data_IF_452951814271
#
_entry.id   IF_452951814271
#
_cell.length_a   1.000
_cell.length_b   1.000
_cell.length_c   1.000
_cell.angle_alpha   90.00
_cell.angle_beta   90.00
_cell.angle_gamma   90.00
#
_symmetry.space_group_name_H-M   'P 1'
#
loop_
_entity.id
_entity.type
_entity.pdbx_description
1 polymer ?
#
# COMPACT_ATOMS: atom_id res chain seq x y z
N UNK A 1 -4.71 4.10 -13.78
CA UNK A 1 -4.82 3.16 -13.25
C UNK A 1 -4.51 3.85 -11.52
N UNK A 2 -5.07 2.86 -11.06
CA UNK A 2 -5.49 3.14 -9.21
C UNK A 2 -4.54 2.19 -8.69
N UNK A 3 -3.63 3.33 -7.80
CA UNK A 3 -3.14 2.13 -6.76
C UNK A 3 -3.60 2.32 -5.46
N UNK A 4 -4.08 1.53 -4.39
CA UNK A 4 -4.81 1.71 -3.12
C UNK A 4 -3.51 1.04 -2.07
N UNK A 5 -3.57 1.55 -0.75
CA UNK A 5 -2.44 1.00 -0.03
C UNK A 5 -3.00 1.43 1.47
N UNK A 6 -3.21 0.16 2.54
CA UNK A 6 -3.67 0.43 3.50
C UNK A 6 -2.19 -0.19 4.71
N UNK A 7 -2.31 -0.02 5.86
CA UNK A 7 -1.14 -0.56 6.75
C UNK A 7 -1.76 -0.01 8.09
N UNK A 8 -1.40 -0.65 9.39
CA UNK A 8 -1.15 0.09 10.08
C UNK A 8 -0.38 1.35 10.27
N UNK A 9 0.89 1.22 10.14
CA UNK A 9 1.84 2.47 9.63
C UNK A 9 2.46 2.12 8.50
N UNK A 10 3.44 3.88 8.44
CA UNK A 10 3.78 4.15 7.38
C UNK A 10 3.04 3.93 5.85
N UNK A 11 1.66 4.08 5.81
CA UNK A 11 0.77 4.40 4.89
C UNK A 11 0.53 5.66 4.30
N UNK A 12 0.95 7.22 4.90
CA UNK A 12 1.30 8.60 4.55
C UNK A 12 2.65 8.45 3.42
N UNK A 13 4.45 7.91 4.25
CA UNK A 13 5.06 8.11 3.89
C UNK A 13 5.12 7.03 2.05
N UNK A 14 4.65 6.09 2.12
CA UNK A 14 4.13 5.23 0.99
C UNK A 14 3.70 6.20 0.13
N UNK A 15 2.44 6.73 0.53
CA UNK A 15 1.75 6.79 -0.54
C UNK A 15 2.20 8.36 -0.73
N UNK A 16 3.46 9.15 -0.34
CA UNK A 16 4.05 10.18 -0.87
C UNK A 16 4.98 9.53 -1.77
N UNK A 17 5.72 8.58 -1.91
CA UNK A 17 6.87 7.93 -2.92
C UNK A 17 6.32 7.67 -3.69
N UNK A 18 5.29 6.64 -3.84
CA UNK A 18 4.54 6.27 -4.96
C UNK A 18 3.70 7.38 -5.92
N UNK A 19 3.59 8.62 -4.96
CA UNK A 19 3.24 9.66 -5.33
C UNK A 19 4.05 10.56 -6.07
N UNK A 20 5.17 10.64 -5.64
CA UNK A 20 6.06 11.42 -6.06
C UNK A 20 7.06 10.58 -7.61
N UNK A 21 7.52 9.10 -7.32
CA UNK A 21 7.39 8.45 -8.56
C UNK A 21 6.69 8.98 -9.73
N UNK A 22 5.07 8.53 -9.49
CA UNK A 22 4.28 8.67 -10.58
C UNK A 22 4.17 9.89 -11.00
N UNK A 23 4.02 10.60 -10.45
CA UNK A 23 3.66 12.16 -10.72
C UNK A 23 5.11 12.72 -11.91
N UNK A 24 6.32 12.27 -11.81
CA UNK A 24 7.38 11.78 -12.75
C UNK A 24 6.97 11.61 -14.07
N UNK A 25 6.10 10.80 -14.50
CA UNK A 25 5.52 9.50 -15.75
C UNK A 25 4.40 10.31 -15.83
N UNK A 26 3.53 10.83 -15.07
CA UNK A 26 2.41 11.78 -16.05
C UNK A 26 1.40 11.97 -14.51
N UNK A 27 -0.03 13.28 -14.91
CA UNK A 27 -0.56 13.54 -13.73
C UNK A 27 -0.95 12.86 -12.69
N UNK A 28 -0.78 12.73 -11.94
CA UNK A 28 -1.28 11.96 -10.34
C UNK A 28 -2.04 12.39 -9.43
N UNK A 29 -3.06 12.02 -8.92
CA UNK A 29 -4.29 12.35 -7.88
C UNK A 29 -3.52 11.95 -7.03
N UNK A 30 -3.49 12.27 -5.83
CA UNK A 30 -3.04 11.50 -4.13
C UNK A 30 -3.85 12.12 -3.27
N UNK A 31 -4.01 10.97 -2.24
CA UNK A 31 -4.51 11.36 -1.17
C UNK A 31 -4.33 12.25 -0.37
N UNK A 32 -4.64 13.37 -0.35
CA UNK A 32 -4.72 14.95 0.53
C UNK A 32 -4.55 14.38 2.27
N UNK A 33 -3.23 14.78 2.58
CA UNK A 33 -3.52 14.51 4.13
C UNK A 33 -3.27 13.36 5.00
N UNK A 34 -4.83 12.95 5.86
CA UNK A 34 -5.57 12.24 6.45
C UNK A 34 -7.09 12.22 5.58
N UNK A 35 -7.33 12.51 4.15
CA UNK A 35 -8.87 12.02 3.52
C UNK A 35 -8.56 10.55 3.42
N UNK A 36 -8.47 9.49 4.42
CA UNK A 36 -8.39 8.06 4.14
C UNK A 36 -9.33 7.00 4.62
N UNK A 37 -10.72 8.07 4.98
CA UNK A 37 -11.39 6.88 6.01
C UNK A 37 -12.56 7.13 4.86
N UNK A 38 -14.09 6.79 4.90
CA UNK A 38 -15.19 6.60 4.23
C UNK A 38 -15.60 7.58 3.74
N UNK A 39 -15.24 8.84 4.65
CA UNK A 39 -15.65 10.38 3.94
C UNK A 39 -14.59 11.01 3.54
N UNK A 40 -13.99 10.58 3.61
CA UNK A 40 -12.50 11.52 2.61
C UNK A 40 -11.95 10.85 1.65
N UNK A 41 -12.15 9.53 1.35
CA UNK A 41 -11.62 8.96 0.00
C UNK A 41 -12.85 9.18 -1.04
N UNK A 42 -13.96 9.32 -1.15
CA UNK A 42 -15.52 9.97 -1.65
C UNK A 42 -14.60 11.12 -2.23
N UNK A 43 -14.51 12.17 -0.87
CA UNK A 43 -14.20 13.67 -1.36
C UNK A 43 -12.67 13.37 -2.52
N UNK A 44 -11.81 12.77 -2.12
CA UNK A 44 -10.79 12.44 -3.27
C UNK A 44 -11.31 12.10 -4.20
N UNK A 45 -12.23 10.94 -4.59
CA UNK A 45 -12.63 10.53 -6.06
C UNK A 45 -12.95 11.91 -6.90
N UNK A 46 -13.87 12.74 -6.09
CA UNK A 46 -14.25 14.16 -6.75
C UNK A 46 -13.39 14.87 -7.38
N UNK A 47 -12.02 14.61 -6.83
CA UNK A 47 -10.91 15.76 -7.29
C UNK A 47 -10.45 14.78 -9.01
N UNK A 48 -11.11 13.44 -9.17
CA UNK A 48 -10.30 12.73 -10.04
C UNK A 48 -10.80 13.46 -11.72
N UNK A 49 -9.83 13.80 -12.16
CA UNK A 49 -10.11 14.50 -13.73
C UNK A 49 -9.38 13.77 -14.96
N UNK A 50 -10.10 13.92 -16.08
CA UNK A 50 -9.62 13.20 -17.46
C UNK A 50 -8.23 13.35 -17.55
N UNK A 51 -7.22 14.20 -17.24
CA UNK A 51 -6.07 14.54 -17.26
C UNK A 51 -5.09 13.36 -16.41
N UNK A 52 -5.91 13.18 -15.01
CA UNK A 52 -5.17 12.02 -14.41
C UNK A 52 -4.95 10.69 -14.87
N UNK A 53 -4.01 10.22 -15.19
CA UNK A 53 -3.29 8.69 -15.66
C UNK A 53 -3.34 8.19 -14.39
N UNK A 54 -2.48 8.67 -12.88
CA UNK A 54 -2.77 7.82 -12.12
C UNK A 54 -3.52 8.28 -10.60
N UNK A 55 -3.94 7.74 -9.87
CA UNK A 55 -4.37 7.82 -8.60
C UNK A 55 -3.66 6.80 -7.47
N UNK A 56 -3.35 7.52 -6.27
CA UNK A 56 -2.59 7.00 -5.18
C UNK A 56 -4.17 7.04 -4.27
N UNK A 57 -4.42 5.87 -3.94
CA UNK A 57 -5.50 6.18 -2.61
C UNK A 57 -5.12 5.50 -1.37
N UNK A 58 -4.62 5.86 -0.38
CA UNK A 58 -4.34 5.96 1.29
C UNK A 58 -6.12 5.15 1.71
N UNK A 59 -6.70 4.18 1.89
CA UNK A 59 -7.10 3.48 2.56
C UNK A 59 -7.07 3.41 4.22
N UNK A 60 -7.74 3.87 4.50
CA UNK A 60 -7.36 3.86 6.51
C UNK A 60 -8.95 3.21 6.81
N UNK A 61 -8.66 2.59 8.36
CA UNK A 61 -10.06 2.29 9.06
C UNK A 61 -9.88 2.41 10.49
N UNK A 62 -11.12 2.55 11.09
CA UNK A 62 -10.91 2.27 12.44
C UNK A 62 -12.08 0.75 12.71
N UNK A 63 -13.21 0.60 11.98
CA UNK A 63 -14.11 -0.65 11.93
C UNK A 63 -13.67 -1.47 10.51
N UNK A 64 -13.89 -2.75 11.17
CA UNK A 64 -14.70 -3.62 9.90
C UNK A 64 -15.31 -3.11 8.84
N UNK A 65 -14.88 -3.29 7.84
CA UNK A 65 -16.21 -3.18 6.60
C UNK A 65 -15.89 -1.56 5.77
N UNK A 66 -15.19 -0.76 6.53
CA UNK A 66 -14.79 0.72 6.11
C UNK A 66 -13.88 0.88 4.89
N UNK A 67 -12.46 -0.18 4.79
CA UNK A 67 -11.78 -0.42 3.78
C UNK A 67 -12.74 -1.19 2.64
N UNK A 68 -13.58 -2.06 2.89
CA UNK A 68 -14.36 -2.86 1.98
C UNK A 68 -15.15 -2.01 0.98
N UNK A 69 -15.92 -0.70 1.72
CA UNK A 69 -16.74 0.50 1.25
C UNK A 69 -16.06 1.24 0.65
N UNK A 70 -14.80 1.83 1.14
CA UNK A 70 -13.66 2.71 0.40
C UNK A 70 -13.05 1.83 -0.99
N UNK A 71 -12.44 0.39 -1.01
CA UNK A 71 -12.19 0.05 -1.92
C UNK A 71 -13.35 -0.17 -3.00
N UNK A 72 -14.35 -0.21 -2.85
CA UNK A 72 -15.35 -1.18 -3.57
C UNK A 72 -15.19 0.46 -4.58
N UNK A 73 -15.64 1.67 -3.95
CA UNK A 73 -15.12 3.09 -4.83
C UNK A 73 -14.36 3.24 -5.59
N UNK A 74 -13.11 2.59 -4.94
CA UNK A 74 -11.99 3.18 -5.75
C UNK A 74 -11.37 2.23 -6.78
N UNK A 75 -11.85 0.96 -6.45
CA UNK A 75 -11.80 -0.38 -7.78
C UNK A 75 -10.17 -0.08 -8.29
N UNK A 76 -9.65 -0.48 -7.06
CA UNK A 76 -7.84 -0.40 -7.91
C UNK A 76 -7.74 -1.29 -8.74
N UNK A 77 -6.38 -0.90 -9.05
CA UNK A 77 -5.97 -1.94 -10.41
C UNK A 77 -4.50 -2.97 -9.48
N UNK A 78 -3.87 -1.85 -8.62
CA UNK A 78 -3.20 -2.32 -7.29
C UNK A 78 -3.26 -2.21 -6.52
N UNK A 79 -3.63 -3.10 -5.47
CA UNK A 79 -3.69 -3.31 -3.68
C UNK A 79 -2.48 -3.30 -3.15
N UNK A 80 -2.52 -2.78 -2.04
CA UNK A 80 -1.47 -3.57 -1.12
C UNK A 80 -1.75 -2.93 0.05
N UNK A 81 -1.24 -4.06 1.38
CA UNK A 81 -1.27 -4.02 2.98
C UNK A 81 0.45 -3.60 3.01
N UNK A 82 0.82 -2.62 4.09
CA UNK A 82 2.29 -2.24 3.98
C UNK A 82 2.65 -3.25 5.49
N UNK A 83 1.38 -3.36 6.35
CA UNK A 83 2.00 -4.20 7.60
C UNK A 83 0.55 -4.27 7.96
N UNK A 84 0.68 -4.89 9.41
CA UNK A 84 -0.16 -4.94 10.58
C UNK A 84 0.50 -5.14 11.75
N UNK A 85 0.08 -3.86 12.45
CA UNK A 85 0.88 -3.71 13.80
C UNK A 85 -0.25 -3.73 14.72
N UNK A 86 0.20 -3.03 15.35
CA UNK A 86 -0.75 -3.33 17.14
C UNK A 86 -1.68 -1.94 16.72
N UNK A 87 -2.01 -0.52 15.78
CA UNK A 87 -3.05 0.46 16.18
C UNK A 87 -4.08 -0.14 15.51
N UNK A 88 -4.84 0.90 17.01
CA UNK A 88 -6.89 0.57 16.83
C UNK A 88 -6.80 -1.18 17.53
N UNK A 89 -6.18 -2.14 18.00
CA UNK A 89 -6.16 -3.19 18.56
C UNK A 89 -7.41 -3.07 19.40
N UNK A 90 -8.21 -2.55 20.19
CA UNK A 90 -9.36 -2.58 21.02
C UNK A 90 -10.93 -2.75 20.02
N UNK A 91 -10.32 -1.37 18.82
CA UNK A 91 -11.69 -1.44 17.83
C UNK A 91 -11.78 -2.54 16.94
N UNK A 92 -10.86 -3.24 16.54
CA UNK A 92 -10.75 -4.32 15.69
C UNK A 92 -10.82 -6.00 16.53
N UNK A 93 -10.71 -5.76 18.10
CA UNK A 93 -10.71 -7.26 18.67
C UNK A 93 -9.20 -7.60 18.48
N UNK A 94 -8.19 -7.24 18.28
CA UNK A 94 -6.94 -7.80 18.14
C UNK A 94 -6.61 -7.36 16.80
N UNK A 95 -4.89 -7.92 16.73
CA UNK A 95 -4.62 -8.64 15.71
C UNK A 95 -4.81 -8.51 14.36
N UNK A 96 -5.93 -10.12 14.68
CA UNK A 96 -6.58 -10.73 13.30
C UNK A 96 -7.46 -10.07 13.14
N UNK A 97 -8.40 -9.37 14.36
CA UNK A 97 -9.35 -8.08 13.52
C UNK A 97 -9.00 -7.35 12.75
N UNK A 98 -7.50 -6.75 13.24
CA UNK A 98 -6.89 -5.78 12.22
C UNK A 98 -6.37 -6.31 10.60
N UNK A 99 -6.03 -7.65 10.64
CA UNK A 99 -5.78 -8.19 9.66
C UNK A 99 -6.86 -8.62 8.60
N UNK A 100 -8.00 -8.85 9.14
CA UNK A 100 -8.98 -9.26 7.86
C UNK A 100 -9.37 -7.68 7.52
N UNK A 101 -10.01 -6.74 8.14
CA UNK A 101 -9.98 -5.65 8.15
C UNK A 101 -9.03 -4.99 7.26
N UNK A 102 -7.81 -5.08 7.16
CA UNK A 102 -7.14 -4.31 6.07
C UNK A 102 -7.21 -5.40 4.92
N UNK A 103 -7.44 -6.81 5.13
CA UNK A 103 -7.66 -7.71 3.63
C UNK A 103 -8.58 -7.50 2.59
N UNK A 104 -10.00 -6.31 3.80
CA UNK A 104 -10.91 -5.87 2.91
C UNK A 104 -10.92 -5.33 1.21
N UNK A 105 -9.11 -4.58 1.13
CA UNK A 105 -8.34 -4.13 0.46
C UNK A 105 -8.44 -4.31 -0.89
N UNK A 106 -8.16 -6.15 -0.84
CA UNK A 106 -8.35 -6.89 -2.28
C UNK A 106 -9.60 -7.41 -2.23
N UNK A 107 -11.04 -6.74 -1.92
CA UNK A 107 -12.20 -7.46 -2.41
C UNK A 107 -12.75 -6.76 -3.68
N UNK A 108 -12.54 -5.53 -3.73
CA UNK A 108 -12.58 -4.77 -4.91
C UNK A 108 -11.40 -4.20 -6.22
N UNK A 109 -9.91 -5.32 -6.02
CA UNK A 109 -9.30 -5.26 -7.17
C UNK A 109 -10.07 -5.47 -8.72
N UNK A 110 -9.61 -5.01 -9.61
CA UNK A 110 -10.46 -5.28 -11.02
C UNK A 110 -9.68 -6.42 -11.34
N UNK A 111 -10.26 -7.07 -12.18
CA UNK A 111 -10.01 -8.95 -12.92
C UNK A 111 -8.29 -8.51 -13.52
N UNK A 112 -7.95 -7.92 -13.81
CA UNK A 112 -6.52 -7.99 -14.21
C UNK A 112 -5.83 -6.83 -13.20
N UNK A 113 -6.33 -7.00 -12.37
CA UNK A 113 -4.75 -6.28 -10.83
C UNK A 113 -4.17 -6.77 -10.90
N UNK A 114 -3.25 -6.45 -9.26
CA UNK A 114 -2.28 -7.18 -8.63
C UNK A 114 -2.25 -6.83 -7.56
N UNK A 115 -2.23 -7.97 -6.67
CA UNK A 115 -2.42 -7.74 -5.07
C UNK A 115 -0.64 -7.63 -4.61
N UNK A 116 -0.35 -6.76 -3.60
CA UNK A 116 1.02 -6.80 -3.17
C UNK A 116 0.95 -7.02 -1.56
N UNK A 117 1.70 -7.89 -1.10
CA UNK A 117 1.65 -8.28 0.19
C UNK A 117 3.02 -8.31 1.17
N UNK A 118 2.98 -8.12 2.35
CA UNK A 118 4.14 -7.90 2.87
C UNK A 118 4.86 -9.43 2.81
N UNK A 119 5.69 -10.02 2.92
CA UNK A 119 6.10 -11.31 3.11
C UNK A 119 7.12 -11.41 4.46
N UNK A 120 7.08 -10.79 5.01
CA UNK A 120 8.03 -10.85 6.21
C UNK A 120 7.11 -10.60 7.15
N UNK A 121 5.51 -10.36 7.10
CA UNK A 121 4.51 -10.11 8.16
C UNK A 121 4.39 -11.16 8.97
N UNK A 122 3.99 -11.06 10.05
CA UNK A 122 3.49 -12.17 10.92
C UNK A 122 1.97 -12.63 10.44
N UNK A 123 1.57 -12.29 9.72
CA UNK A 123 0.26 -12.07 9.46
C UNK A 123 0.40 -12.21 7.54
N UNK A 124 1.27 -12.92 7.01
CA UNK A 124 1.82 -12.78 5.48
C UNK A 124 0.76 -14.00 4.99
N UNK A 125 0.62 -14.81 5.97
CA UNK A 125 -0.57 -16.34 5.37
C UNK A 125 -1.71 -16.02 5.18
N UNK A 126 -1.98 -15.34 6.34
CA UNK A 126 -3.13 -14.64 6.63
C UNK A 126 -4.20 -13.75 5.26
N UNK A 127 -3.07 -13.12 5.23
CA UNK A 127 -2.88 -12.17 4.06
C UNK A 127 -3.30 -12.64 2.77
N UNK A 128 -2.51 -13.44 2.53
CA UNK A 128 -1.97 -14.26 1.23
C UNK A 128 -3.69 -15.03 0.98
N UNK A 129 -4.08 -15.61 1.91
CA UNK A 129 -5.78 -16.45 1.64
C UNK A 129 -6.98 -15.26 1.63
N UNK A 130 -6.80 -13.92 1.42
CA UNK A 130 -7.95 -13.17 1.29
C UNK A 130 -7.08 -12.63 -0.48
N UNK A 131 -6.14 -12.99 -0.47
CA UNK A 131 -5.89 -12.56 -2.11
C UNK A 131 -6.44 -13.29 -3.20
N UNK A 132 -7.00 -12.63 -3.87
CA UNK A 132 -8.56 -13.01 -5.03
C UNK A 132 -7.70 -13.06 -6.43
N UNK A 133 -7.06 -12.04 -6.68
CA UNK A 133 -6.20 -11.58 -7.96
C UNK A 133 -5.68 -12.86 -8.30
N UNK A 134 -5.06 -13.18 -9.81
CA UNK A 134 -4.35 -14.58 -10.49
C UNK A 134 -2.70 -13.22 -10.08
N UNK A 135 -1.98 -12.57 -10.20
CA UNK A 135 -1.40 -11.66 -9.78
C UNK A 135 -0.96 -11.23 -8.51
N UNK A 136 -0.11 -11.80 -7.49
CA UNK A 136 0.02 -11.41 -6.87
C UNK A 136 1.82 -11.27 -6.57
N UNK A 137 2.16 -10.01 -5.91
CA UNK A 137 3.59 -10.18 -5.79
C UNK A 137 4.27 -9.63 -4.20
N UNK A 138 4.42 -10.44 -3.53
CA UNK A 138 5.42 -9.75 -2.28
C UNK A 138 6.59 -9.27 -2.16
N UNK A 139 6.45 -8.35 -0.86
CA UNK A 139 7.55 -7.37 -1.05
C UNK A 139 8.37 -7.71 0.87
N UNK A 140 9.52 -7.65 0.96
CA UNK A 140 10.13 -7.93 2.67
C UNK A 140 11.10 -8.90 2.03
N UNK A 141 11.47 -9.34 3.42
CA UNK A 141 12.49 -10.47 3.28
C UNK A 141 11.57 -11.84 3.17
N UNK A 142 12.35 -12.75 1.84
CA UNK A 142 11.87 -13.77 1.65
C UNK A 142 10.18 -13.45 0.12
N UNK A 143 10.58 -11.97 0.37
CA UNK A 143 9.46 -11.65 -0.85
C UNK A 143 10.30 -11.75 -2.25
N UNK A 144 9.36 -11.52 -3.29
CA UNK A 144 9.86 -11.42 -4.52
C UNK A 144 10.80 -10.06 -4.69
N UNK A 145 10.28 -9.20 -4.01
CA UNK A 145 10.50 -8.04 -4.27
C UNK A 145 11.17 -7.73 -2.98
N UNK A 146 12.95 -7.46 -2.86
CA UNK A 146 13.75 -7.43 -1.67
C UNK A 146 15.06 -6.49 -1.60
N UNK A 147 15.36 -6.11 -0.63
CA UNK A 147 16.57 -5.49 -0.18
C UNK A 147 17.53 -5.68 0.07
N UNK A 148 18.68 -5.96 -0.53
CA UNK A 148 19.68 -6.39 -0.26
C UNK A 148 20.59 -5.14 -0.36
N UNK A 149 22.28 -5.59 0.65
CA UNK A 149 23.22 -4.34 0.40
C UNK A 149 22.58 -3.32 1.22
N UNK A 150 21.93 -3.25 2.50
CA UNK A 150 21.70 -1.92 2.89
C UNK A 150 22.49 -1.48 3.38
N UNK A 151 23.36 -0.13 3.33
CA UNK A 151 23.53 0.79 3.86
C UNK A 151 23.16 2.44 4.37
N UNK A 152 23.22 2.90 6.03
CA UNK A 152 22.70 3.97 6.39
C UNK A 152 23.31 4.35 6.44
N UNK A 153 23.29 5.63 5.91
CA UNK A 153 23.84 7.22 5.95
C UNK A 153 23.22 7.65 7.31
N UNK A 154 23.88 9.18 7.43
CA UNK A 154 23.16 10.20 8.57
C UNK A 154 22.07 10.71 7.64
N UNK A 155 21.86 10.68 6.50
CA UNK A 155 20.87 11.63 6.52
C UNK A 155 19.82 11.06 4.61
N UNK A 156 20.83 9.79 4.33
CA UNK A 156 20.31 8.68 3.71
C UNK A 156 20.33 7.63 3.63
N UNK A 157 19.76 6.35 2.76
CA UNK A 157 20.47 5.03 2.71
C UNK A 157 20.56 4.56 1.26
N UNK A 158 21.26 3.52 1.12
CA UNK A 158 21.40 3.42 -0.48
C UNK A 158 21.11 1.44 0.41
N UNK A 159 21.09 0.85 -1.12
CA UNK A 159 20.71 -0.78 -1.02
C UNK A 159 20.35 -0.69 -2.56
N UNK A 160 20.38 -2.04 -2.65
CA UNK A 160 20.35 -2.68 -4.00
C UNK A 160 18.75 -3.70 -3.37
N UNK A 161 18.19 -3.02 -4.61
CA UNK A 161 16.35 -2.95 -4.79
C UNK A 161 16.64 -4.98 -5.77
N UNK A 162 16.24 -5.83 -4.91
CA UNK A 162 15.98 -6.81 -6.31
C UNK A 162 14.49 -7.15 -6.25
N UNK A 163 13.80 -7.39 -7.60
CA UNK A 163 12.76 -7.33 -8.18
C UNK A 163 13.02 -8.47 -9.45
N UNK A 164 11.61 -8.97 -9.73
CA UNK A 164 11.40 -9.87 -11.00
C UNK A 164 12.25 -9.58 -11.83
N UNK A 165 12.25 -8.42 -12.68
CA UNK A 165 13.07 -7.57 -13.61
C UNK A 165 14.46 -7.37 -13.26
N UNK A 166 15.22 -7.83 -12.58
CA UNK A 166 16.31 -7.57 -12.45
C UNK A 166 16.61 -6.61 -10.96
N UNK A 167 17.94 -6.10 -10.83
CA UNK A 167 18.44 -5.92 -9.75
C UNK A 167 18.74 -3.95 -10.22
N UNK A 168 18.42 -3.00 -9.12
CA UNK A 168 18.75 -1.59 -9.37
C UNK A 168 19.69 -1.51 -7.86
N UNK A 169 20.51 -0.51 -7.98
CA UNK A 169 20.69 0.08 -7.14
C UNK A 169 19.67 1.40 -6.33
N UNK A 170 19.37 1.95 -5.44
CA UNK A 170 18.71 2.86 -5.02
C UNK A 170 19.16 3.67 -3.93
N UNK A 171 19.07 4.62 -4.00
CA UNK A 171 19.32 6.40 -3.01
C UNK A 171 18.16 6.77 -2.31
N UNK A 172 17.77 6.52 -1.45
CA UNK A 172 16.75 7.23 -0.59
C UNK A 172 17.74 8.32 -0.05
N UNK A 173 17.14 9.48 0.29
CA UNK A 173 17.62 10.86 1.20
C UNK A 173 16.77 11.04 2.56
N UNK A 174 16.63 9.84 2.93
CA UNK A 174 16.02 9.31 4.46
C UNK A 174 16.61 8.66 4.78
N UNK A 175 17.32 9.05 6.41
CA UNK A 175 18.09 8.68 7.01
C UNK A 175 16.86 7.26 7.61
N UNK A 176 17.82 5.85 7.74
CA UNK A 176 17.01 4.99 8.76
C UNK A 176 16.49 3.85 7.60
N UNK A 177 16.28 2.63 8.42
CA UNK A 177 15.81 1.80 7.66
C UNK A 177 14.04 1.34 7.75
N UNK A 178 13.47 1.46 6.81
CA UNK A 178 11.74 2.20 6.51
C UNK A 178 11.41 0.72 5.78
#
# INVERSE_FOLDING_TARGET
KVIALTGSSGKTTTKEMLGSILSRLAPTLITRGNLNNDLGVPMMLLELRAEHQYAVMELGASHQGEIDYTSNLVQPHVAGIINIGTAHLGEFGGRDGICRAKSEIYAHIVPSGTSIIPAADDFADCIRESVKTEQCLSFGEGGDIFATEIVLHPQSSTFSLNTPQGVRTVNLPFAGEH
#
